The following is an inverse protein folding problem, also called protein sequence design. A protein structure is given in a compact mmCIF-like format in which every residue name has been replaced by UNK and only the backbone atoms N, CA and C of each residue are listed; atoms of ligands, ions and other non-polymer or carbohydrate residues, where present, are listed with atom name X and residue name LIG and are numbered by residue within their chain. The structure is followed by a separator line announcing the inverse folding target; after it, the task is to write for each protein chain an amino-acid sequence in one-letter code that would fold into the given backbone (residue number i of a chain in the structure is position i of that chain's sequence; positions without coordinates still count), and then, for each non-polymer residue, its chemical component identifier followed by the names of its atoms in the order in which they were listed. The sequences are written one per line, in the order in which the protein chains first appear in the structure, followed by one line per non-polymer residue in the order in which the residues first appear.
data_IF_638812427393
#
_entry.id   IF_638812427393
#
_cell.length_a   1.000
_cell.length_b   1.000
_cell.length_c   1.000
_cell.angle_alpha   90.00
_cell.angle_beta   90.00
_cell.angle_gamma   90.00
#
_symmetry.space_group_name_H-M   'P 1'
#
loop_
_entity.id
_entity.type
_entity.pdbx_description
1 polymer ?
#
# COMPACT_ATOMS: atom_id res chain seq x y z
N UNK A 1 4.90 -5.04 -46.36
CA UNK A 1 5.16 -5.00 -45.17
C UNK A 1 5.73 -3.68 -44.06
N UNK A 2 5.77 -2.84 -43.04
CA UNK A 2 7.08 -1.95 -42.53
C UNK A 2 7.71 -2.78 -41.73
N UNK A 3 8.84 -2.59 -42.19
CA UNK A 3 9.82 -3.48 -41.03
C UNK A 3 10.05 -2.59 -40.11
N UNK A 4 10.10 -3.52 -38.89
CA UNK A 4 9.93 -2.94 -37.55
C UNK A 4 11.44 -3.13 -37.31
N UNK A 5 11.99 -2.05 -36.99
CA UNK A 5 13.43 -2.08 -36.58
C UNK A 5 13.66 -2.73 -35.18
N UNK A 6 14.60 -3.93 -35.22
CA UNK A 6 14.74 -4.87 -33.66
C UNK A 6 15.18 -3.70 -32.31
N UNK A 7 16.03 -2.53 -33.06
CA UNK A 7 16.07 -1.70 -32.12
C UNK A 7 14.95 -1.01 -31.45
N UNK A 8 14.61 -0.80 -32.05
CA UNK A 8 12.79 0.05 -32.00
C UNK A 8 12.25 -1.15 -30.41
N UNK A 9 12.61 -2.22 -30.85
CA UNK A 9 11.84 -3.17 -29.90
C UNK A 9 12.44 -3.62 -28.82
N UNK A 10 13.68 -3.52 -28.69
CA UNK A 10 14.36 -3.03 -27.54
C UNK A 10 14.10 -2.14 -26.82
N UNK A 11 14.15 -1.20 -27.14
CA UNK A 11 14.10 0.08 -25.85
C UNK A 11 13.06 0.16 -25.72
N UNK A 12 11.72 -0.40 -26.52
CA UNK A 12 10.25 -0.44 -26.48
C UNK A 12 10.47 -1.28 -25.04
N UNK A 13 10.79 -2.32 -25.10
CA UNK A 13 10.95 -3.32 -23.74
C UNK A 13 11.74 -3.30 -22.39
N UNK A 14 12.67 -2.20 -22.84
CA UNK A 14 13.60 -1.56 -21.63
C UNK A 14 12.83 -0.30 -21.05
N UNK A 15 11.94 0.34 -21.81
CA UNK A 15 11.51 1.19 -21.57
C UNK A 15 10.07 0.57 -20.10
N UNK A 16 9.60 -0.30 -20.75
CA UNK A 16 8.44 -1.08 -19.92
C UNK A 16 8.75 -1.96 -18.99
N UNK A 17 9.93 -2.18 -18.23
CA UNK A 17 11.16 -2.91 -17.88
C UNK A 17 11.10 -1.64 -16.72
N UNK A 18 12.02 -0.99 -17.08
CA UNK A 18 12.00 0.25 -15.70
C UNK A 18 11.10 0.84 -15.23
N UNK A 19 9.97 1.27 -16.29
CA UNK A 19 8.71 1.57 -15.74
C UNK A 19 7.55 0.78 -14.82
N UNK A 20 7.51 -0.74 -15.10
CA UNK A 20 7.79 -0.94 -14.36
C UNK A 20 7.86 -1.54 -13.19
N UNK A 21 9.72 -1.23 -13.01
CA UNK A 21 10.09 -1.52 -12.07
C UNK A 21 10.41 -0.31 -10.39
N UNK A 22 9.93 1.07 -11.54
CA UNK A 22 9.33 2.01 -11.05
C UNK A 22 8.48 2.15 -9.77
N UNK A 23 7.24 1.36 -10.80
CA UNK A 23 5.92 1.03 -10.48
C UNK A 23 5.96 0.15 -8.72
N UNK A 24 6.35 -0.92 -8.92
CA UNK A 24 7.33 -1.96 -7.66
C UNK A 24 8.04 -0.88 -6.61
N UNK A 25 8.60 -0.49 -7.01
CA UNK A 25 9.45 0.43 -6.01
C UNK A 25 8.57 1.29 -5.11
N UNK A 26 7.46 1.58 -5.55
CA UNK A 26 6.34 2.37 -4.74
C UNK A 26 5.67 1.13 -4.08
N UNK A 27 5.37 0.50 -4.86
CA UNK A 27 5.09 -0.82 -3.70
C UNK A 27 5.90 -1.61 -2.61
N UNK A 28 7.78 -0.75 -2.49
CA UNK A 28 8.01 -1.61 -1.29
C UNK A 28 7.99 -1.02 -0.36
N UNK A 29 7.82 0.47 -0.25
CA UNK A 29 7.06 1.31 1.25
C UNK A 29 6.14 0.47 1.88
N UNK A 30 5.14 0.14 1.08
CA UNK A 30 3.74 -0.53 1.83
C UNK A 30 3.45 -1.60 1.52
N UNK A 31 3.25 -2.48 2.70
CA UNK A 31 3.46 -3.72 2.39
C UNK A 31 2.05 -4.32 3.43
N UNK A 32 1.23 -5.20 2.61
CA UNK A 32 -0.36 -5.44 3.07
C UNK A 32 0.44 -6.48 4.69
N UNK A 33 -0.65 -6.14 5.56
CA UNK A 33 -0.41 -6.79 6.71
C UNK A 33 -0.90 -8.59 6.68
N UNK A 34 -0.29 -8.98 6.57
CA UNK A 34 -0.22 -10.32 6.78
C UNK A 34 -0.28 -11.13 8.21
N UNK A 35 -1.45 -11.32 8.56
CA UNK A 35 -1.69 -11.73 10.28
C UNK A 35 -1.07 -13.31 10.54
N UNK A 36 -0.13 -13.24 11.76
CA UNK A 36 0.11 -14.64 12.29
C UNK A 36 -1.08 -14.80 12.96
N UNK A 37 -0.80 -16.32 13.93
CA UNK A 37 -1.53 -16.79 14.74
C UNK A 37 -1.20 -16.26 15.69
N UNK A 38 -2.45 -15.75 15.87
CA UNK A 38 -3.12 -14.78 17.42
C UNK A 38 -3.17 -13.40 17.20
N UNK A 39 -2.80 -12.65 16.36
CA UNK A 39 -2.76 -11.31 15.41
C UNK A 39 -4.19 -10.87 14.83
N UNK A 40 -4.89 -10.00 15.04
CA UNK A 40 -6.04 -9.78 14.88
C UNK A 40 -5.98 -9.25 13.25
N UNK A 41 -7.28 -9.58 12.57
CA UNK A 41 -7.14 -9.61 10.69
C UNK A 41 -7.81 -7.81 10.71
N UNK A 42 -7.02 -7.75 9.38
CA UNK A 42 -7.26 -6.90 8.61
C UNK A 42 -9.34 -5.83 9.18
N UNK A 43 -10.19 -6.97 9.02
CA UNK A 43 -11.34 -5.98 9.75
C UNK A 43 -11.26 -5.17 11.06
N UNK A 44 -10.24 -6.02 11.79
CA UNK A 44 -10.57 -5.80 13.33
C UNK A 44 -9.63 -4.60 13.34
N UNK A 45 -8.40 -4.57 12.64
CA UNK A 45 -7.25 -3.22 12.41
C UNK A 45 -7.82 -1.94 11.67
N UNK A 46 -9.13 -2.46 10.81
CA UNK A 46 -9.15 -1.39 10.62
C UNK A 46 -10.70 -0.22 10.88
N UNK A 47 -11.43 -1.47 11.58
CA UNK A 47 -12.89 -0.55 12.27
C UNK A 47 -12.42 0.19 13.13
N UNK A 48 -11.93 0.09 14.34
CA UNK A 48 -11.93 1.17 14.81
C UNK A 48 -11.38 2.80 14.50
N UNK A 49 -12.17 3.84 14.51
CA UNK A 49 -12.22 5.20 13.71
C UNK A 49 -11.28 6.03 15.35
N UNK A 50 -9.89 5.34 15.08
CA UNK A 50 -9.46 6.24 16.40
C UNK A 50 -7.35 6.29 15.72
N UNK A 51 -7.16 7.64 16.48
CA UNK A 51 -5.77 8.09 16.38
C UNK A 51 -4.67 7.67 17.09
N UNK A 52 -3.57 7.25 16.77
CA UNK A 52 -3.68 6.81 15.72
C UNK A 52 -4.08 5.18 15.49
N UNK A 53 -4.04 4.79 14.36
CA UNK A 53 -5.30 3.79 14.22
C UNK A 53 -5.00 2.37 14.84
N UNK A 54 -5.42 1.40 15.15
CA UNK A 54 -4.91 0.16 15.26
C UNK A 54 -4.30 -0.36 14.41
N UNK A 55 -4.27 -0.33 13.57
CA UNK A 55 -3.34 -0.93 12.26
C UNK A 55 -2.07 -0.69 12.33
N UNK A 56 -1.73 1.31 12.95
CA UNK A 56 -0.61 1.71 12.65
C UNK A 56 0.25 0.78 14.02
N UNK A 57 -0.72 0.86 14.54
CA UNK A 57 0.05 0.33 16.61
C UNK A 57 0.23 -0.88 16.16
N UNK A 58 -0.62 -1.57 15.09
CA UNK A 58 0.05 -3.50 15.61
C UNK A 58 1.38 -3.15 14.29
N UNK A 59 1.05 -2.50 13.13
CA UNK A 59 2.50 -2.67 12.50
C UNK A 59 3.43 -2.38 13.35
N UNK A 60 3.58 -0.99 13.76
CA UNK A 60 4.64 -0.80 14.56
C UNK A 60 4.94 -1.78 16.20
N UNK A 61 4.31 -2.56 16.22
CA UNK A 61 4.19 -3.56 17.50
C UNK A 61 4.69 -5.01 17.11
N UNK A 62 4.47 -5.52 15.59
CA UNK A 62 4.72 -6.46 15.31
C UNK A 62 5.15 -7.19 13.80
N UNK A 63 5.78 -5.55 13.12
CA UNK A 63 6.71 -5.62 11.87
C UNK A 63 7.88 -4.61 12.24
N UNK A 64 8.92 -5.68 12.41
CA UNK A 64 9.99 -4.63 12.52
C UNK A 64 10.72 -3.81 11.46
N UNK A 65 11.01 -2.69 11.44
CA UNK A 65 11.32 -1.74 10.46
C UNK A 65 10.15 -1.07 10.01
N UNK A 66 8.99 -1.12 10.92
CA UNK A 66 7.65 -0.69 10.18
C UNK A 66 7.74 1.03 10.88
N UNK A 67 7.08 1.90 10.21
CA UNK A 67 7.22 3.24 10.60
C UNK A 67 5.92 3.96 10.96
N UNK A 68 4.92 3.12 10.09
CA UNK A 68 3.77 3.36 10.05
C UNK A 68 2.42 2.53 9.84
N UNK A 69 1.18 2.69 9.76
CA UNK A 69 0.52 1.57 8.96
C UNK A 69 -0.92 2.38 9.13
N UNK A 70 -1.52 2.17 8.03
CA UNK A 70 -2.77 2.67 6.84
C UNK A 70 -3.94 1.56 6.80
N UNK A 71 -5.15 2.01 6.90
CA UNK A 71 -6.49 1.28 6.25
C UNK A 71 -6.28 1.69 5.05
N UNK A 72 -6.54 0.66 3.95
CA UNK A 72 -7.11 1.54 2.71
C UNK A 72 -8.29 0.84 2.16
N UNK A 73 -8.83 1.44 2.43
CA UNK A 73 -10.77 1.07 1.90
C UNK A 73 -11.29 1.41 0.74
N UNK A 74 -10.19 1.38 -0.57
CA UNK A 74 -10.37 1.81 -2.42
C UNK A 74 -10.18 0.09 -2.23
N UNK A 75 -9.81 -0.87 -1.87
CA UNK A 75 -9.49 -2.27 -2.09
C UNK A 75 -10.72 -3.15 -1.40
N UNK A 76 -11.02 -2.60 0.02
CA UNK A 76 -11.88 -3.55 0.51
C UNK A 76 -12.99 -2.87 1.23
N UNK A 77 -14.20 -2.18 0.42
CA UNK A 77 -14.28 -0.54 1.37
C UNK A 77 -15.20 -1.65 2.82
N UNK A 78 -15.48 -2.37 2.94
CA UNK A 78 -16.26 -2.78 3.95
C UNK A 78 -15.46 -3.23 5.01
N UNK A 79 -14.46 -3.49 4.71
CA UNK A 79 -13.06 -3.86 5.80
C UNK A 79 -12.11 -3.48 5.73
N UNK A 80 -11.57 -2.70 5.03
CA UNK A 80 -10.18 -2.46 4.47
C UNK A 80 -9.31 -3.02 4.47
N UNK A 81 -8.39 -3.11 4.25
CA UNK A 81 -6.93 -3.53 4.13
C UNK A 81 -6.07 -2.77 4.82
N UNK A 82 -5.10 -3.24 6.54
CA UNK A 82 -4.03 -3.18 6.58
C UNK A 82 -2.94 -2.77 5.97
N UNK A 83 -2.01 -1.83 5.78
CA UNK A 83 -0.81 -1.72 4.80
C UNK A 83 0.08 -0.98 6.12
N UNK A 84 1.71 -1.77 6.40
CA UNK A 84 2.18 -1.38 6.97
C UNK A 84 3.49 -0.58 5.90
N UNK A 85 3.75 1.18 6.28
CA UNK A 85 4.79 1.68 5.60
C UNK A 85 6.32 1.30 6.16
N UNK A 86 6.99 1.02 5.69
CA UNK A 86 8.27 1.24 5.64
C UNK A 86 9.37 2.06 5.65
N UNK A 87 8.77 3.45 4.22
CA UNK A 87 9.79 4.19 4.03
C UNK A 87 9.51 5.79 5.06
N UNK A 88 7.97 6.11 5.36
CA UNK A 88 7.94 7.40 5.72
C UNK A 88 6.93 6.89 7.49
N UNK A 89 7.62 8.20 8.38
CA UNK A 89 6.47 8.25 9.70
C UNK A 89 5.51 9.12 9.31
N UNK A 90 5.23 9.17 7.91
CA UNK A 90 3.95 9.98 7.22
C UNK A 90 2.96 9.36 8.24
N UNK A 91 1.89 10.28 9.77
CA UNK A 91 0.57 10.24 9.43
C UNK A 91 -0.08 10.94 9.18
N UNK A 92 -0.12 10.77 7.64
CA UNK A 92 -1.47 11.03 6.98
C UNK A 92 -2.67 10.80 7.65
N UNK A 93 -3.40 11.79 8.57
CA UNK A 93 -4.47 11.17 9.27
C UNK A 93 -5.75 10.34 8.31
N UNK A 94 -6.58 9.37 8.59
CA UNK A 94 -7.36 8.73 8.17
C UNK A 94 -8.57 9.31 7.65
N UNK A 95 -8.65 11.09 8.04
CA UNK A 95 -9.93 11.79 7.55
C UNK A 95 -9.20 12.36 6.09
N UNK A 96 -8.32 12.31 5.56
CA UNK A 96 -7.56 12.57 4.45
C UNK A 96 -7.60 11.39 2.86
N UNK A 97 -8.40 10.45 3.45
CA UNK A 97 -8.34 9.58 2.27
C UNK A 97 -9.98 8.58 2.12
N UNK A 98 -11.01 9.31 2.64
CA UNK A 98 -12.31 9.01 2.39
C UNK A 98 -12.40 10.05 1.28
N UNK A 99 -12.68 9.77 0.10
CA UNK A 99 -13.79 10.39 -0.85
C UNK A 99 -14.56 10.57 -0.42
N UNK A 100 -14.87 12.38 -0.23
CA UNK A 100 -15.80 12.97 0.05
C UNK A 100 -17.30 12.86 -1.15
N UNK A 101 -17.61 12.01 -0.69
CA UNK A 101 -18.81 11.50 -1.67
C UNK A 101 -19.89 13.03 -1.91
N UNK A 102 -19.18 13.49 -3.12
CA UNK A 102 -20.13 14.50 -3.62
C UNK A 102 -21.37 14.14 -4.06
N UNK A 103 -22.18 14.93 -3.66
CA UNK A 103 -23.45 15.06 -3.90
C UNK A 103 -24.62 13.68 -3.69
#
# INVERSE_FOLDING_TARGET
MKSVSILALLVLFVVVLEMSKIKADKDECYKAYNPTEGEAQDWYLCAPRVYPSVCNRQCQKTREGTKSGRCDFSINPSHGICFCNYCSDDHIPLYLTKPTDDA
#
